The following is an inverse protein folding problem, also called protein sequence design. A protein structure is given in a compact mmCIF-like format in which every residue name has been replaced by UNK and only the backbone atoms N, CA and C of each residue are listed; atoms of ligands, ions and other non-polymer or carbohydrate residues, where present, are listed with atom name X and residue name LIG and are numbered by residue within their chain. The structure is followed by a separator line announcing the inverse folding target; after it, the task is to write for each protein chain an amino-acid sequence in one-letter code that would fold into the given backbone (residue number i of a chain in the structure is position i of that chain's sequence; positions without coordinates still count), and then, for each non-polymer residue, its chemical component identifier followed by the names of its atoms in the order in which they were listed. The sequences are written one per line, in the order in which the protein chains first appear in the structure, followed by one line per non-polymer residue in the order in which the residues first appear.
data_IF_211248819314
#
_entry.id   IF_211248819314
#
_cell.length_a   1.000
_cell.length_b   1.000
_cell.length_c   1.000
_cell.angle_alpha   90.00
_cell.angle_beta   90.00
_cell.angle_gamma   90.00
#
_symmetry.space_group_name_H-M   'P 1'
#
loop_
_entity.id
_entity.type
_entity.pdbx_description
1 polymer ?
#
# COMPACT_ATOMS: atom_id res chain seq x y z
N UNK A 1 0.16 -2.37 22.63
CA UNK A 1 0.21 -1.70 23.20
C UNK A 1 -0.29 -0.81 22.08
N UNK A 2 -0.59 0.47 22.90
CA UNK A 2 -1.23 1.85 22.09
C UNK A 2 -0.85 1.92 20.76
N UNK A 3 -1.55 1.97 19.13
CA UNK A 3 -0.62 1.77 18.04
C UNK A 3 0.33 3.19 18.41
N UNK A 4 1.07 3.46 17.61
CA UNK A 4 2.31 4.89 17.42
C UNK A 4 1.22 5.41 16.72
N UNK A 5 0.70 6.54 16.52
CA UNK A 5 0.59 7.61 15.63
C UNK A 5 1.40 8.47 15.12
N UNK A 6 2.10 8.71 13.72
CA UNK A 6 3.08 9.21 13.14
C UNK A 6 2.56 10.46 13.04
N UNK A 7 3.30 11.62 12.96
CA UNK A 7 2.75 13.26 12.78
C UNK A 7 3.50 13.39 10.99
N UNK A 8 2.92 13.81 10.00
CA UNK A 8 3.41 13.07 8.74
C UNK A 8 3.18 14.73 8.49
N UNK A 9 4.21 15.39 7.75
CA UNK A 9 4.00 16.74 7.09
C UNK A 9 3.13 17.07 5.87
N UNK A 10 2.62 17.98 5.50
CA UNK A 10 1.40 17.59 4.54
C UNK A 10 2.56 18.25 3.10
N UNK A 11 2.34 17.36 1.81
CA UNK A 11 2.95 17.68 1.11
C UNK A 11 2.16 19.51 0.15
N UNK A 12 3.17 20.34 0.11
CA UNK A 12 2.15 21.58 -0.74
C UNK A 12 1.30 21.10 -1.91
N UNK A 13 0.72 22.50 -2.28
CA UNK A 13 0.18 22.26 -3.57
C UNK A 13 1.05 22.24 -4.55
N UNK A 14 0.86 21.77 -5.82
CA UNK A 14 -0.46 20.75 -6.44
C UNK A 14 -0.83 19.23 -5.21
N UNK A 15 0.64 18.86 -4.68
CA UNK A 15 0.54 17.54 -3.82
C UNK A 15 1.17 16.59 -4.80
N UNK A 16 1.15 15.16 -5.08
CA UNK A 16 1.11 14.09 -5.54
C UNK A 16 0.08 13.82 -6.03
N UNK A 17 -0.33 13.94 -7.52
CA UNK A 17 -1.98 13.23 -7.50
C UNK A 17 -1.20 11.80 -8.82
N UNK A 18 -1.54 10.81 -8.62
CA UNK A 18 -1.51 9.47 -9.33
C UNK A 18 -2.72 8.87 -9.73
N UNK A 19 -3.72 8.99 -8.88
CA UNK A 19 -5.07 8.46 -9.34
C UNK A 19 -5.80 9.44 -8.54
N UNK A 20 -6.66 10.43 -9.70
CA UNK A 20 -7.63 11.53 -9.53
C UNK A 20 -8.48 10.98 -8.41
N UNK A 21 -8.85 12.07 -7.65
CA UNK A 21 -10.18 12.34 -6.43
C UNK A 21 -9.73 11.37 -4.76
N UNK A 22 -8.72 10.90 -5.37
CA UNK A 22 -7.99 9.87 -3.79
C UNK A 22 -6.54 10.29 -3.26
N UNK A 23 -6.72 11.62 -3.71
CA UNK A 23 -5.56 12.49 -2.85
C UNK A 23 -5.96 13.09 -1.94
N UNK A 24 -5.23 12.53 -0.39
CA UNK A 24 -5.60 12.88 1.04
C UNK A 24 -5.44 14.42 1.17
N UNK A 25 -6.78 15.10 1.61
CA UNK A 25 -6.59 16.31 1.68
C UNK A 25 -6.74 16.85 3.09
N UNK A 26 -6.33 15.97 4.15
CA UNK A 26 -5.76 16.03 5.36
C UNK A 26 -5.13 15.02 5.58
N UNK A 27 -4.41 14.71 6.97
CA UNK A 27 -3.73 13.37 7.51
C UNK A 27 -4.69 12.35 7.70
N UNK A 28 -4.68 11.50 6.72
CA UNK A 28 -5.67 10.39 7.13
C UNK A 28 -5.46 9.04 7.98
N UNK A 29 -6.16 8.02 8.34
CA UNK A 29 -5.38 6.85 8.99
C UNK A 29 -6.50 5.95 8.16
N UNK A 30 -6.34 4.80 7.67
CA UNK A 30 -6.57 4.03 7.11
C UNK A 30 -6.29 2.52 7.51
N UNK A 31 -7.70 1.94 7.82
CA UNK A 31 -7.12 0.68 8.34
C UNK A 31 -7.42 -0.61 6.89
N UNK A 32 -6.37 -1.34 7.10
CA UNK A 32 -6.82 -2.62 6.10
C UNK A 32 -7.11 -3.83 6.62
N UNK A 33 -8.01 -4.45 6.42
CA UNK A 33 -8.35 -5.31 7.39
C UNK A 33 -8.53 -7.07 6.54
N UNK A 34 -7.66 -8.04 6.39
CA UNK A 34 -8.41 -9.32 5.85
C UNK A 34 -9.75 -9.48 6.52
N UNK A 35 -10.86 -10.28 5.44
CA UNK A 35 -11.78 -10.68 5.59
C UNK A 35 -12.19 -11.89 4.61
N UNK A 36 -12.75 -12.45 4.95
CA UNK A 36 -13.32 -13.60 4.39
C UNK A 36 -14.51 -13.24 3.55
N UNK A 37 -14.27 -13.55 2.15
CA UNK A 37 -15.35 -13.21 1.23
C UNK A 37 -16.04 -14.89 0.78
N UNK A 38 -15.53 -15.76 1.00
CA UNK A 38 -15.36 -16.81 0.68
C UNK A 38 -14.60 -17.59 1.34
N UNK A 39 -14.89 -18.83 1.18
CA UNK A 39 -13.90 -20.74 2.45
C UNK A 39 -12.56 -20.72 1.59
N UNK A 40 -12.31 -20.05 0.40
CA UNK A 40 -10.90 -20.36 -0.09
C UNK A 40 -10.12 -19.08 -0.15
N UNK A 41 -10.84 -17.76 -0.42
CA UNK A 41 -10.28 -16.38 -0.65
C UNK A 41 -10.50 -15.57 -0.02
N UNK A 42 -9.72 -14.93 0.70
CA UNK A 42 -9.61 -13.51 1.11
C UNK A 42 -9.52 -12.39 0.88
N UNK A 43 -10.30 -11.23 1.16
CA UNK A 43 -10.39 -10.06 0.60
C UNK A 43 -9.56 -9.28 1.23
N UNK A 44 -9.22 -7.71 1.06
CA UNK A 44 -8.75 -7.29 2.40
C UNK A 44 -10.07 -5.72 2.13
N UNK A 45 -10.36 -5.31 2.74
CA UNK A 45 -11.52 -3.93 3.30
C UNK A 45 -9.81 -3.16 3.58
N UNK A 46 -10.31 -1.79 2.91
CA UNK A 46 -9.95 -0.40 3.30
C UNK A 46 -10.71 0.35 4.02
N UNK A 47 -10.56 0.93 5.31
CA UNK A 47 -11.54 2.00 5.75
C UNK A 47 -10.89 2.75 6.14
N UNK A 48 -11.62 4.09 6.20
CA UNK A 48 -11.09 5.28 7.40
C UNK A 48 -11.15 4.74 8.45
N UNK A 49 -10.28 5.18 9.37
CA UNK A 49 -9.95 4.71 10.96
C UNK A 49 -10.91 5.77 11.62
N UNK A 50 -11.67 5.89 12.00
CA UNK A 50 -12.52 6.82 13.25
C UNK A 50 -11.47 7.56 14.66
N UNK A 51 -11.73 8.73 14.62
CA UNK A 51 -11.32 9.25 15.91
C UNK A 51 -11.04 7.81 17.63
N UNK A 52 -11.97 7.59 17.56
CA UNK A 52 -12.79 6.84 18.74
C UNK A 52 -13.27 5.69 18.65
N UNK A 53 -12.90 4.71 18.08
CA UNK A 53 -13.62 3.58 17.70
C UNK A 53 -14.99 3.56 16.92
N UNK A 54 -15.15 4.76 16.25
CA UNK A 54 -16.39 4.71 15.70
C UNK A 54 -16.59 3.96 14.45
N UNK A 55 -17.65 4.06 13.66
CA UNK A 55 -17.98 2.96 12.53
C UNK A 55 -17.06 3.30 11.16
N UNK A 56 -15.83 1.88 11.70
CA UNK A 56 -14.99 2.29 10.22
C UNK A 56 -15.83 2.18 9.05
N UNK A 57 -15.53 3.24 7.72
CA UNK A 57 -16.54 3.57 6.81
C UNK A 57 -15.27 3.22 5.41
N UNK A 58 -15.36 1.91 5.44
CA UNK A 58 -14.65 1.27 4.32
C UNK A 58 -14.89 2.11 2.96
N UNK A 59 -14.25 1.77 2.56
CA UNK A 59 -14.33 2.63 0.87
C UNK A 59 -13.50 2.04 -0.14
N UNK A 60 -12.53 1.17 0.07
CA UNK A 60 -11.91 0.69 -0.99
C UNK A 60 -11.86 -1.42 -0.62
N UNK A 61 -12.31 -2.23 -1.53
CA UNK A 61 -12.03 -3.50 -1.41
C UNK A 61 -10.88 -4.13 -2.75
N UNK A 62 -10.16 -4.73 -2.01
CA UNK A 62 -9.29 -5.45 -2.68
C UNK A 62 -8.90 -6.75 -3.09
N UNK A 63 -9.91 -6.93 -4.31
CA UNK A 63 -9.66 -8.54 -4.79
C UNK A 63 -8.50 -9.24 -5.58
N UNK A 64 -8.00 -10.35 -5.67
CA UNK A 64 -7.68 -11.15 -6.65
C UNK A 64 -8.61 -11.69 -7.36
N UNK A 65 -8.21 -10.94 -8.65
CA UNK A 65 -9.56 -11.26 -10.11
C UNK A 65 -9.19 -12.91 -10.93
N UNK A 66 -7.37 -12.34 -10.68
CA UNK A 66 -6.51 -13.32 -11.25
C UNK A 66 -5.34 -13.45 -10.83
N UNK A 67 -4.59 -15.02 -10.44
CA UNK A 67 -3.52 -15.01 -9.86
C UNK A 67 -2.54 -14.03 -10.27
N UNK A 68 -2.10 -13.61 -9.24
CA UNK A 68 -1.40 -12.16 -9.37
C UNK A 68 -1.73 -10.89 -9.78
N UNK A 69 -2.88 -10.82 -9.97
CA UNK A 69 -3.37 -9.67 -10.38
C UNK A 69 -4.56 -9.47 -9.54
N UNK A 70 -4.76 -8.46 -8.41
CA UNK A 70 -5.18 -8.00 -7.25
C UNK A 70 -6.04 -6.28 -8.03
N UNK A 71 -7.49 -6.21 -7.60
CA UNK A 71 -8.13 -5.10 -8.01
C UNK A 71 -8.57 -4.03 -6.92
N UNK A 72 -8.37 -2.98 -6.89
CA UNK A 72 -8.68 -2.09 -5.56
C UNK A 72 -10.04 -1.71 -6.47
N UNK A 73 -11.39 -1.50 -5.49
CA UNK A 73 -12.71 -1.28 -6.03
C UNK A 73 -13.33 0.07 -5.33
N UNK A 74 -13.96 0.82 -5.63
CA UNK A 74 -14.91 1.34 -4.52
C UNK A 74 -16.20 0.35 -4.38
N UNK A 75 -15.83 0.74 -2.93
CA UNK A 75 -17.13 -0.47 -2.78
C UNK A 75 -18.55 0.16 -2.70
N UNK A 76 -18.97 1.46 -2.90
CA UNK A 76 -20.08 1.92 -3.24
C UNK A 76 -20.66 1.27 -4.48
N UNK A 77 -19.38 1.87 -5.66
CA UNK A 77 -20.02 1.78 -6.93
C UNK A 77 -19.26 0.44 -7.73
N UNK A 78 -18.72 -0.21 -7.17
CA UNK A 78 -18.06 -1.56 -7.57
C UNK A 78 -16.98 -1.01 -8.48
N UNK A 79 -16.58 0.22 -8.74
CA UNK A 79 -15.89 0.33 -10.22
C UNK A 79 -14.61 0.49 -9.81
N UNK A 80 -13.75 -0.22 -10.79
CA UNK A 80 -11.99 -0.41 -10.36
C UNK A 80 -11.68 0.90 -10.35
N UNK A 81 -10.24 1.00 -9.29
CA UNK A 81 -9.34 2.54 -9.40
C UNK A 81 -8.07 2.47 -9.96
N UNK A 82 -7.91 0.73 -9.12
CA UNK A 82 -6.42 0.51 -9.54
C UNK A 82 -5.96 -0.62 -9.04
N UNK A 83 -5.46 -1.55 -10.29
CA UNK A 83 -5.12 -2.44 -9.81
C UNK A 83 -3.46 -3.16 -10.10
N UNK A 84 -3.38 -3.96 -9.22
CA UNK A 84 -1.68 -4.81 -9.00
C UNK A 84 -1.30 -5.46 -10.18
N UNK A 85 -0.57 -5.35 -10.72
CA UNK A 85 -0.21 -6.85 -11.62
C UNK A 85 1.23 -7.12 -10.76
N UNK A 86 1.24 -8.30 -10.31
CA UNK A 86 2.73 -9.01 -10.08
C UNK A 86 3.39 -9.61 -10.77
N UNK A 87 4.48 -9.23 -11.06
CA UNK A 87 5.68 -9.89 -12.17
C UNK A 87 6.77 -10.94 -11.21
N UNK A 88 6.31 -12.09 -11.35
CA UNK A 88 7.26 -13.04 -10.73
C UNK A 88 8.53 -13.43 -11.25
N UNK A 89 9.60 -12.99 -11.36
CA UNK A 89 10.47 -14.22 -12.09
C UNK A 89 11.40 -14.86 -10.82
N UNK A 90 11.95 -16.42 -11.57
CA UNK A 90 13.05 -16.99 -11.03
C UNK A 90 14.49 -17.30 -10.53
N UNK A 91 14.46 -15.67 -11.43
CA UNK A 91 16.23 -15.01 -11.03
C UNK A 91 16.38 -13.46 -10.61
N UNK A 92 14.89 -12.96 -10.88
CA UNK A 92 14.93 -11.39 -10.79
C UNK A 92 14.09 -11.12 -9.56
N UNK A 93 14.10 -9.68 -9.33
CA UNK A 93 13.49 -9.05 -7.88
C UNK A 93 11.76 -9.13 -8.62
N UNK A 94 11.24 -9.51 -7.57
CA UNK A 94 9.27 -9.70 -7.70
C UNK A 94 9.43 -7.71 -8.02
N UNK A 95 8.37 -7.96 -9.25
CA UNK A 95 7.93 -6.26 -10.24
C UNK A 95 6.32 -5.88 -9.63
N UNK A 96 6.17 -5.05 -9.45
CA UNK A 96 4.66 -4.43 -9.04
C UNK A 96 4.33 -3.75 -9.74
N UNK A 97 3.26 -3.28 -10.64
CA UNK A 97 2.82 -2.70 -11.26
C UNK A 97 1.48 -2.25 -11.08
N UNK A 98 0.87 -0.83 -10.55
CA UNK A 98 -0.14 -0.39 -10.19
C UNK A 98 -0.29 0.34 -11.55
N UNK A 99 -1.81 -0.18 -12.13
CA UNK A 99 -2.43 0.46 -13.20
C UNK A 99 -3.46 0.68 -12.83
N UNK A 100 -3.78 2.01 -13.88
CA UNK A 100 -5.47 3.01 -13.56
C UNK A 100 -6.03 1.35 -13.91
N UNK A 101 -7.48 1.84 -14.04
CA UNK A 101 -8.34 1.24 -14.08
C UNK A 101 -8.60 0.94 -16.02
N UNK A 102 -8.25 2.26 -16.80
CA UNK A 102 -7.43 1.95 -18.24
C UNK A 102 -6.47 1.52 -18.73
N UNK A 103 -5.54 0.49 -18.07
CA UNK A 103 -4.71 -0.22 -18.02
C UNK A 103 -3.05 0.65 -17.97
N UNK A 104 -3.13 1.68 -17.74
CA UNK A 104 -2.05 2.90 -17.91
C UNK A 104 -1.58 2.32 -16.15
N UNK A 105 0.21 2.35 -16.90
CA UNK A 105 0.56 2.01 -15.53
C UNK A 105 1.20 3.81 -15.02
N UNK A 106 0.84 3.59 -13.44
CA UNK A 106 0.87 4.64 -13.21
C UNK A 106 2.24 4.60 -11.53
N UNK A 107 2.53 3.73 -11.44
CA UNK A 107 3.66 3.43 -10.85
C UNK A 107 3.88 1.53 -10.46
N UNK A 108 5.19 2.06 -10.56
CA UNK A 108 6.43 0.27 -10.24
C UNK A 108 6.78 0.46 -9.38
N UNK A 109 7.10 -0.39 -8.47
CA UNK A 109 7.79 -0.96 -7.34
C UNK A 109 8.52 -2.57 -7.62
N UNK A 110 9.91 -2.10 -7.22
CA UNK A 110 10.84 -3.26 -7.27
C UNK A 110 11.10 -3.86 -6.05
N UNK A 111 11.19 -5.32 -5.83
CA UNK A 111 11.69 -5.90 -4.19
C UNK A 111 12.84 -6.15 -4.01
N UNK A 112 14.27 -5.69 -4.47
CA UNK A 112 15.48 -5.71 -4.59
C UNK A 112 15.87 -6.57 -3.27
N UNK A 113 16.36 -7.98 -3.42
CA UNK A 113 17.14 -8.75 -1.93
C UNK A 113 18.07 -8.48 -2.01
N UNK A 114 19.03 -8.25 -0.75
CA UNK A 114 20.38 -8.11 -0.57
C UNK A 114 20.38 -9.68 0.06
N UNK A 115 21.46 -10.46 0.02
CA UNK A 115 22.17 -11.54 0.66
C UNK A 115 22.00 -11.57 2.67
N UNK A 116 22.57 -10.04 2.55
CA UNK A 116 22.68 -9.58 4.36
C UNK A 116 22.19 -8.34 4.84
N UNK A 117 21.01 -8.07 3.88
CA UNK A 117 20.21 -6.79 4.54
C UNK A 117 18.79 -6.73 3.55
N UNK A 118 17.94 -5.96 4.82
CA UNK A 118 16.73 -6.13 4.63
C UNK A 118 16.12 -5.79 2.73
N UNK A 119 15.18 -6.62 2.38
CA UNK A 119 14.84 -6.43 0.96
C UNK A 119 14.24 -4.34 1.08
N UNK A 120 14.95 -4.13 0.24
CA UNK A 120 14.87 -2.86 -0.49
C UNK A 120 13.70 -2.47 -1.61
N UNK A 121 12.95 -1.76 -0.81
CA UNK A 121 11.95 -1.26 -2.21
C UNK A 121 12.38 0.00 -2.80
N UNK A 122 12.11 0.40 -3.75
CA UNK A 122 12.14 0.81 -5.27
C UNK A 122 10.75 1.63 -5.36
N UNK A 123 10.39 2.14 -5.21
CA UNK A 123 9.01 3.02 -6.27
C UNK A 123 9.38 3.75 -6.77
N UNK A 124 8.59 3.74 -8.35
CA UNK A 124 8.67 5.32 -8.86
C UNK A 124 7.23 5.25 -9.50
N UNK A 125 7.30 6.51 -9.56
CA UNK A 125 5.77 7.01 -9.92
C UNK A 125 6.14 7.52 -11.56
N UNK A 126 4.81 7.21 -12.11
CA UNK A 126 4.99 7.65 -13.88
C UNK A 126 3.58 8.43 -13.80
N UNK A 127 4.28 9.87 -14.10
CA UNK A 127 3.18 10.97 -14.24
C UNK A 127 2.21 10.76 -15.73
N UNK A 128 1.48 10.89 -15.68
CA UNK A 128 0.19 10.80 -16.66
C UNK A 128 0.25 12.03 -18.12
N UNK A 129 1.98 12.85 -17.96
CA UNK A 129 2.15 13.57 -19.01
C UNK A 129 3.55 12.81 -19.48
N UNK A 130 3.68 12.50 -20.77
CA UNK A 130 5.16 11.95 -21.35
C UNK A 130 6.22 12.91 -20.96
N UNK A 131 6.22 13.95 -20.93
CA UNK A 131 7.22 15.40 -20.50
C UNK A 131 7.27 15.14 -18.75
N UNK A 132 7.11 14.77 -18.05
CA UNK A 132 7.09 14.61 -17.10
C UNK A 132 8.40 13.07 -16.29
N UNK A 133 9.90 13.42 -15.91
CA UNK A 133 10.10 11.95 -15.46
C UNK A 133 9.33 11.30 -14.42
N UNK A 134 10.01 10.04 -14.40
CA UNK A 134 9.30 9.35 -13.77
C UNK A 134 10.23 9.85 -12.23
N UNK A 135 9.21 10.03 -10.85
CA UNK A 135 9.56 10.23 -9.78
C UNK A 135 10.13 8.49 -8.84
N UNK A 136 11.10 8.68 -8.54
CA UNK A 136 11.68 7.55 -7.67
C UNK A 136 11.27 8.19 -5.96
N UNK A 137 10.33 7.24 -5.27
CA UNK A 137 10.48 7.63 -3.71
C UNK A 137 11.23 6.59 -3.01
N UNK A 138 11.79 6.77 -2.53
CA UNK A 138 12.75 6.07 -1.05
C UNK A 138 11.70 4.97 -0.22
N UNK A 139 11.52 3.88 0.22
CA UNK A 139 10.42 3.11 0.67
C UNK A 139 11.51 2.78 2.20
N UNK A 140 11.43 3.38 3.02
CA UNK A 140 12.36 2.94 4.54
C UNK A 140 11.96 2.48 5.07
N UNK A 141 12.29 1.56 6.45
CA UNK A 141 11.94 0.62 7.06
C UNK A 141 11.99 2.27 9.27
N UNK A 142 11.32 0.87 9.62
CA UNK A 142 11.44 2.09 10.97
C UNK A 142 11.75 3.45 11.30
N UNK A 143 10.55 4.05 10.21
CA UNK A 143 10.42 5.52 10.36
C UNK A 143 9.35 6.07 11.36
N UNK A 144 9.34 6.75 12.35
CA UNK A 144 8.25 7.73 13.25
C UNK A 144 7.57 6.30 14.17
N UNK A 145 8.44 4.99 14.56
CA UNK A 145 7.97 4.50 15.07
C UNK A 145 7.04 3.22 14.03
N UNK A 146 6.91 3.39 12.87
CA UNK A 146 5.87 2.69 11.69
C UNK A 146 7.32 1.34 11.11
N UNK A 147 6.82 0.75 10.98
CA UNK A 147 7.22 -0.34 10.48
C UNK A 147 8.09 0.17 9.04
N UNK A 148 6.97 0.57 8.00
CA UNK A 148 7.86 1.69 7.28
C UNK A 148 7.24 2.68 6.52
N UNK A 149 7.84 3.30 6.27
CA UNK A 149 7.41 5.20 5.23
C UNK A 149 8.14 4.79 3.64
N UNK A 150 7.04 5.68 2.96
CA UNK A 150 7.30 6.25 1.85
C UNK A 150 7.56 7.83 2.23
N UNK A 151 9.04 8.12 1.22
CA UNK A 151 9.52 9.10 1.80
C UNK A 151 9.64 9.96 0.48
N UNK A 152 9.16 11.58 0.82
CA UNK A 152 9.24 12.01 -0.42
C UNK A 152 10.03 13.53 -0.02
N UNK A 153 11.16 13.99 -0.68
CA UNK A 153 12.04 14.84 -0.41
C UNK A 153 12.86 14.22 1.31
N UNK A 154 12.77 13.12 1.60
CA UNK A 154 13.26 12.99 3.08
C UNK A 154 12.31 13.05 4.21
N UNK A 155 11.01 13.47 3.92
CA UNK A 155 10.04 13.47 4.90
C UNK A 155 9.18 12.46 4.78
N UNK A 156 8.38 11.33 5.69
CA UNK A 156 7.60 10.43 5.53
C UNK A 156 5.71 11.53 5.11
N UNK A 157 5.58 10.34 3.98
CA UNK A 157 4.52 11.17 3.72
C UNK A 157 2.90 9.82 3.72
N UNK A 158 3.80 9.13 3.65
CA UNK A 158 2.95 7.77 4.01
C UNK A 158 4.17 6.88 4.73
N UNK A 159 2.90 5.91 5.89
CA UNK A 159 3.25 5.26 6.86
C UNK A 159 2.90 3.91 6.81
N UNK A 160 3.34 2.57 7.21
CA UNK A 160 2.19 1.71 7.58
C UNK A 160 2.95 0.49 8.60
N UNK A 161 1.81 0.00 9.49
CA UNK A 161 2.03 -0.54 10.72
C UNK A 161 1.28 -1.52 11.14
N UNK A 162 1.98 -2.70 11.49
CA UNK A 162 1.17 -3.54 11.78
C UNK A 162 0.79 -3.93 13.61
N UNK A 163 -0.52 -3.46 13.96
CA UNK A 163 -0.52 -3.26 15.29
C UNK A 163 -0.85 -4.64 15.97
N UNK A 164 0.30 -4.95 16.73
CA UNK A 164 0.10 -6.47 17.62
C UNK A 164 -0.22 -7.65 16.76
N UNK A 165 0.67 -8.67 16.24
CA UNK A 165 0.32 -10.00 16.57
C UNK A 165 -0.27 -10.88 16.80
N UNK A 166 -1.49 -10.72 17.48
CA UNK A 166 -1.81 -12.27 18.74
C UNK A 166 -3.29 -12.28 18.24
N UNK A 167 -3.58 -11.87 17.06
CA UNK A 167 -4.92 -11.95 16.61
C UNK A 167 -4.75 -13.91 15.22
N UNK A 168 -4.60 -14.52 16.00
CA UNK A 168 -4.76 -15.99 15.43
C UNK A 168 -6.00 -16.37 14.20
N UNK A 169 -6.57 -15.48 13.82
CA UNK A 169 -7.81 -15.26 12.91
C UNK A 169 -7.61 -14.50 12.08
N UNK A 170 -7.38 -12.75 11.89
CA UNK A 170 -7.17 -11.88 10.85
C UNK A 170 -6.27 -10.91 10.86
N UNK A 171 -5.56 -10.77 9.76
CA UNK A 171 -4.65 -9.66 9.36
C UNK A 171 -5.23 -8.32 9.59
N UNK A 172 -4.74 -7.18 10.01
CA UNK A 172 -5.30 -5.72 10.12
C UNK A 172 -3.91 -5.01 10.25
N UNK A 173 -3.73 -3.90 9.08
CA UNK A 173 -2.42 -2.71 9.14
C UNK A 173 -3.10 -2.20 9.13
N UNK A 174 -2.06 -0.86 9.68
CA UNK A 174 -2.71 0.64 9.55
C UNK A 174 -1.69 1.53 8.99
N UNK A 175 -2.30 1.84 8.34
CA UNK A 175 -1.64 2.95 6.70
C UNK A 175 -1.64 4.47 6.94
N UNK A 176 -1.29 5.81 7.42
CA UNK A 176 -1.18 7.01 7.21
C UNK A 176 -0.66 7.52 6.33
N UNK A 177 -1.50 8.23 6.07
CA UNK A 177 -1.14 8.96 4.55
C UNK A 177 -1.38 11.16 5.16
N UNK A 178 -0.52 11.03 4.58
CA UNK A 178 -0.21 12.75 4.88
C UNK A 178 -1.19 13.82 3.79
N UNK A 179 -1.56 14.92 4.17
CA UNK A 179 -2.18 15.26 3.13
C UNK A 179 -1.19 16.11 1.93
N UNK A 180 -2.06 16.02 1.00
CA UNK A 180 -1.47 15.96 -0.76
C UNK A 180 -0.64 14.86 -1.11
N UNK A 181 -0.49 13.61 -0.41
CA UNK A 181 -0.04 12.23 -1.14
C UNK A 181 -1.13 11.74 -1.40
N UNK A 182 -0.73 10.44 -2.42
CA UNK A 182 -2.03 9.83 -3.18
C UNK A 182 -2.32 8.51 -2.11
N UNK A 183 -3.41 8.20 -1.83
CA UNK A 183 -4.19 7.40 -1.11
C UNK A 183 -3.62 5.75 -1.53
N UNK A 184 -4.26 5.54 -3.06
CA UNK A 184 -4.50 4.53 -3.78
C UNK A 184 -2.55 4.20 -3.83
N UNK A 185 -1.41 5.29 -3.83
CA UNK A 185 -0.39 4.40 -3.56
C UNK A 185 0.13 3.90 -2.82
N UNK A 186 -0.10 5.06 -1.30
CA UNK A 186 0.34 4.41 -0.01
C UNK A 186 0.23 2.75 0.47
N UNK A 187 -1.40 2.69 -0.04
CA UNK A 187 -2.41 0.98 0.13
C UNK A 187 -1.82 0.51 -0.95
N UNK A 188 -1.26 0.74 -2.35
CA UNK A 188 -0.76 -0.16 -3.32
C UNK A 188 0.53 -0.69 -2.91
N UNK A 189 1.34 0.05 -2.47
CA UNK A 189 2.61 -0.13 -1.36
C UNK A 189 2.20 -1.06 0.04
N UNK A 190 1.43 -0.07 0.82
CA UNK A 190 1.20 -1.27 1.95
C UNK A 190 0.42 -2.84 1.57
N UNK A 191 0.07 -2.84 0.36
CA UNK A 191 -0.32 -3.90 0.15
C UNK A 191 1.07 -5.35 -0.38
N UNK A 192 1.58 -4.55 -1.38
CA UNK A 192 2.72 -5.13 -1.43
C UNK A 192 3.56 -5.55 -0.48
N UNK A 193 3.74 -4.53 0.48
CA UNK A 193 4.37 -5.22 2.14
C UNK A 193 3.66 -6.23 2.45
N UNK A 194 2.41 -6.31 2.61
CA UNK A 194 1.64 -7.47 3.11
C UNK A 194 1.55 -8.94 2.45
N UNK A 195 2.01 -8.51 1.17
CA UNK A 195 2.46 -9.93 -0.04
C UNK A 195 4.09 -10.29 0.27
N UNK A 196 4.67 -9.85 0.54
CA UNK A 196 5.94 -9.80 1.09
C UNK A 196 6.05 -10.43 2.27
N UNK A 197 5.92 -9.84 2.74
CA UNK A 197 5.55 -11.04 4.48
C UNK A 197 4.98 -11.96 4.52
N UNK A 198 3.76 -12.58 3.80
CA UNK A 198 3.73 -13.71 3.20
C UNK A 198 4.45 -14.33 2.56
N UNK A 199 4.83 -14.04 1.43
CA UNK A 199 5.73 -14.49 0.75
C UNK A 199 7.26 -15.30 1.55
N UNK A 200 7.61 -14.34 2.55
CA UNK A 200 8.39 -14.55 3.86
C UNK A 200 8.50 -15.63 5.12
N UNK A 201 6.88 -15.58 5.05
CA UNK A 201 6.51 -16.45 6.26
C UNK A 201 5.94 -17.88 5.57
N UNK A 202 5.46 -18.04 4.33
CA UNK A 202 5.61 -19.03 3.81
C UNK A 202 7.23 -19.81 3.50
N UNK A 203 8.11 -19.37 3.27
CA UNK A 203 9.49 -19.89 2.69
C UNK A 203 10.56 -20.09 4.04
N UNK A 204 10.01 -19.40 5.04
CA UNK A 204 10.47 -19.58 6.45
C UNK A 204 9.73 -20.59 7.14
N UNK A 205 8.46 -20.98 6.80
CA UNK A 205 7.99 -22.25 7.25
C UNK A 205 8.13 -23.42 6.58
N UNK A 206 8.37 -23.43 5.25
CA UNK A 206 8.74 -24.37 4.33
C UNK A 206 10.45 -25.07 4.49
N UNK A 207 11.59 -23.82 5.37
CA UNK A 207 12.78 -24.24 5.38
C UNK A 207 12.86 -25.53 7.00
#
# INVERSE_FOLDING_TARGET
MAPIIPVLNPIPPPGLVVFPEYTALKQEALLMKETKKHWTRDNIIVSFKGPDSGIDQAFIEIDEVQKRTYVFKNVNTGQEIMRIVKEEHSLSPNVYHGMSAAGEEKWTLRLKRHSFSPTEYILQIHPSLPSQQALTLPIEPKVQGQTKAILYNGNAVATMDQPESWSHYRREDLVYVAAGFDIMVALGVSWVHIDKQREDAMAAAAA
#
